data_IF_992536691907
#
_entry.id   IF_992536691907
#
_cell.length_a   1.000
_cell.length_b   1.000
_cell.length_c   1.000
_cell.angle_alpha   90.00
_cell.angle_beta   90.00
_cell.angle_gamma   90.00
#
_symmetry.space_group_name_H-M   'P 1'
#
loop_
_entity.id
_entity.type
_entity.pdbx_description
1 polymer ?
#
# COMPACT_ATOMS: atom_id res chain seq x y z
N UNK A 1 10.26 4.52 -21.69
CA UNK A 1 10.55 3.78 -22.50
C UNK A 1 9.23 3.13 -23.08
N UNK A 2 9.53 2.92 -24.27
CA UNK A 2 8.16 2.43 -25.11
C UNK A 2 8.79 1.17 -26.32
N UNK A 3 10.61 0.87 -25.83
CA UNK A 3 11.44 -0.15 -27.01
C UNK A 3 10.69 -1.37 -26.40
N UNK A 4 11.41 -2.40 -27.53
CA UNK A 4 10.58 -3.69 -27.63
C UNK A 4 11.45 -4.38 -26.54
N UNK A 5 12.09 -4.00 -25.63
CA UNK A 5 13.02 -4.46 -24.78
C UNK A 5 12.18 -3.69 -23.48
N UNK A 6 11.33 -2.84 -23.29
CA UNK A 6 11.03 -2.03 -22.46
C UNK A 6 11.07 -2.83 -20.67
N UNK A 7 10.22 -3.92 -21.00
CA UNK A 7 9.64 -5.25 -20.01
C UNK A 7 11.06 -5.25 -18.96
N UNK A 8 12.20 -5.62 -20.16
CA UNK A 8 13.36 -5.94 -19.60
C UNK A 8 13.83 -4.96 -18.61
N UNK A 9 14.31 -3.95 -19.29
CA UNK A 9 15.21 -2.52 -18.78
C UNK A 9 14.33 -2.17 -17.78
N UNK A 10 12.83 -1.79 -17.59
CA UNK A 10 12.16 -0.94 -16.38
C UNK A 10 12.35 -2.02 -15.13
N UNK A 11 12.40 -3.80 -15.47
CA UNK A 11 12.17 -4.02 -14.33
C UNK A 11 14.10 -4.04 -13.40
N UNK A 12 14.63 -3.37 -14.14
CA UNK A 12 16.13 -3.27 -13.58
C UNK A 12 16.17 -1.89 -12.85
N UNK A 13 15.13 -0.90 -13.04
CA UNK A 13 14.60 0.14 -12.28
C UNK A 13 14.09 0.07 -11.00
N UNK A 14 14.60 1.35 -10.06
CA UNK A 14 13.71 1.56 -8.72
C UNK A 14 12.75 2.57 -8.78
N UNK A 15 11.25 2.03 -7.95
CA UNK A 15 10.94 1.08 -7.33
C UNK A 15 10.69 -0.75 -7.72
N UNK A 16 11.22 -1.59 -7.01
CA UNK A 16 10.56 -2.70 -7.22
C UNK A 16 9.54 -3.46 -7.24
N UNK A 17 8.64 -2.66 -7.40
CA UNK A 17 7.02 -2.90 -7.88
C UNK A 17 6.26 -2.49 -9.38
N UNK A 18 4.99 -3.55 -9.29
CA UNK A 18 4.31 -3.43 -10.33
C UNK A 18 3.77 -2.45 -10.84
N UNK A 19 3.14 -2.63 -11.76
CA UNK A 19 2.38 -1.31 -12.13
C UNK A 19 1.03 -1.48 -12.74
N UNK A 20 0.71 -0.97 -13.37
CA UNK A 20 -0.77 -0.54 -14.29
C UNK A 20 -0.80 -1.43 -15.11
N UNK A 21 -0.05 -1.85 -16.06
CA UNK A 21 -0.17 -2.70 -16.97
C UNK A 21 0.45 -3.98 -16.51
N UNK A 22 0.28 -4.83 -15.65
CA UNK A 22 0.66 -6.16 -15.15
C UNK A 22 0.57 -7.04 -16.06
N UNK A 23 -0.66 -7.52 -16.62
CA UNK A 23 -1.46 -8.00 -17.44
C UNK A 23 -1.00 -8.17 -18.98
N UNK A 24 -0.10 -7.28 -19.09
CA UNK A 24 0.53 -6.69 -20.59
C UNK A 24 2.20 -7.26 -20.84
N UNK A 25 2.56 -8.47 -21.03
CA UNK A 25 3.76 -9.03 -21.67
C UNK A 25 4.58 -8.41 -22.44
N UNK A 26 5.37 -7.80 -21.92
CA UNK A 26 6.50 -7.14 -22.30
C UNK A 26 6.49 -5.32 -22.69
N UNK A 27 5.26 -5.00 -21.88
CA UNK A 27 4.88 -4.01 -21.35
C UNK A 27 6.00 -3.09 -20.34
N UNK A 28 6.42 -1.69 -20.65
CA UNK A 28 6.92 -1.05 -19.76
C UNK A 28 5.77 -0.60 -18.15
N UNK A 29 4.93 -0.69 -18.71
CA UNK A 29 3.90 -0.52 -17.11
C UNK A 29 3.60 -1.47 -16.61
N UNK A 30 4.36 -3.00 -16.61
CA UNK A 30 4.21 -3.89 -16.05
C UNK A 30 4.86 -3.26 -14.75
N UNK A 31 5.72 -2.77 -14.65
CA UNK A 31 6.81 -1.83 -13.52
C UNK A 31 6.07 -0.68 -12.97
N UNK A 32 5.77 -0.56 -11.56
CA UNK A 32 5.48 0.41 -11.40
C UNK A 32 6.87 1.92 -11.68
N UNK A 33 5.90 3.07 -12.57
CA UNK A 33 6.44 4.39 -12.58
C UNK A 33 6.69 5.26 -12.16
N UNK A 34 7.29 6.49 -11.60
CA UNK A 34 7.01 7.47 -11.05
C UNK A 34 5.79 8.53 -11.11
N UNK A 35 4.87 9.03 -10.74
CA UNK A 35 3.86 9.93 -11.83
C UNK A 35 5.19 10.72 -12.45
N UNK A 36 4.35 11.63 -13.16
CA UNK A 36 5.46 12.80 -14.24
C UNK A 36 5.80 14.09 -13.24
N UNK A 37 5.41 14.49 -12.91
CA UNK A 37 5.62 15.13 -11.88
C UNK A 37 6.93 15.14 -10.75
N UNK A 38 6.10 13.89 -9.70
CA UNK A 38 7.31 13.14 -8.79
C UNK A 38 8.75 13.17 -9.81
N UNK A 39 8.66 12.49 -10.85
CA UNK A 39 10.28 12.43 -11.57
C UNK A 39 10.53 13.33 -12.31
N UNK A 40 10.05 14.79 -12.82
CA UNK A 40 10.47 15.77 -12.69
C UNK A 40 11.27 16.55 -11.91
N UNK A 41 10.87 16.36 -10.57
CA UNK A 41 11.38 17.25 -9.53
C UNK A 41 12.84 16.20 -8.97
N UNK A 42 12.74 14.70 -9.39
CA UNK A 42 14.43 14.09 -9.21
C UNK A 42 14.99 14.40 -10.37
N UNK A 43 14.45 14.86 -11.44
CA UNK A 43 15.45 14.99 -12.57
C UNK A 43 15.94 16.34 -12.08
N UNK A 44 15.43 18.04 -11.79
CA UNK A 44 15.44 18.53 -11.04
C UNK A 44 16.25 18.59 -9.74
N UNK A 45 16.15 17.88 -8.99
CA UNK A 45 17.31 17.68 -8.38
C UNK A 45 18.88 17.25 -8.57
N UNK A 46 18.62 16.06 -9.07
CA UNK A 46 19.98 15.66 -9.76
C UNK A 46 20.81 16.45 -10.83
N UNK A 47 20.14 17.59 -11.26
CA UNK A 47 20.69 18.12 -11.86
C UNK A 47 20.81 19.10 -11.47
N UNK A 48 20.88 19.04 -9.80
CA UNK A 48 21.04 20.72 -8.98
C UNK A 48 20.16 21.64 -8.90
N UNK A 49 19.00 21.92 -9.77
CA UNK A 49 18.21 22.62 -9.73
C UNK A 49 16.98 22.21 -8.40
N UNK A 50 17.70 22.70 -7.45
CA UNK A 50 16.65 22.88 -6.26
C UNK A 50 17.18 23.88 -5.14
N UNK A 51 16.60 24.29 -4.41
CA UNK A 51 16.64 24.83 -3.11
C UNK A 51 16.84 23.80 -2.06
N UNK A 52 17.96 23.56 -1.79
CA UNK A 52 18.79 22.81 -0.58
C UNK A 52 18.13 23.74 0.70
N UNK A 53 17.57 22.62 1.16
CA UNK A 53 16.43 22.59 2.44
C UNK A 53 17.17 21.88 3.51
N UNK A 54 17.81 20.55 3.12
CA UNK A 54 18.18 19.80 3.92
C UNK A 54 18.61 20.25 5.91
N UNK A 55 19.28 21.14 5.99
CA UNK A 55 19.13 21.71 7.11
C UNK A 55 18.38 22.88 7.54
N UNK A 56 17.22 23.08 7.21
CA UNK A 56 16.58 24.16 7.42
C UNK A 56 15.30 24.05 8.49
N UNK A 57 16.65 25.00 9.77
CA UNK A 57 16.03 25.02 11.22
C UNK A 57 14.09 25.61 11.49
N UNK A 58 14.02 26.24 10.34
CA UNK A 58 12.64 26.39 10.08
C UNK A 58 11.54 25.78 10.04
N UNK A 59 12.03 24.85 8.62
CA UNK A 59 11.40 23.81 8.03
C UNK A 59 11.42 22.88 9.35
N UNK A 60 12.30 22.51 9.85
CA UNK A 60 12.03 21.20 10.80
C UNK A 60 11.45 21.70 12.21
N UNK A 61 10.80 22.98 12.45
CA UNK A 61 10.39 23.54 13.56
C UNK A 61 8.69 22.97 13.53
N UNK A 62 8.29 22.85 12.20
CA UNK A 62 6.85 22.45 12.54
C UNK A 62 7.17 20.79 12.40
N UNK A 63 6.11 21.04 13.45
CA UNK A 63 5.81 19.22 14.22
C UNK A 63 4.24 19.17 14.21
N UNK A 64 3.58 20.13 14.49
CA UNK A 64 2.53 20.02 14.67
C UNK A 64 1.05 21.09 13.74
N UNK A 65 -0.17 20.93 13.64
CA UNK A 65 -0.71 21.72 12.93
C UNK A 65 -0.90 23.29 13.38
N UNK A 66 -0.92 22.97 14.42
CA UNK A 66 -0.94 24.36 15.44
C UNK A 66 0.52 25.40 14.94
N UNK A 67 1.59 24.57 14.74
CA UNK A 67 2.68 25.14 14.17
C UNK A 67 2.96 25.93 12.93
N UNK A 68 1.63 25.68 11.89
CA UNK A 68 1.57 25.94 10.75
C UNK A 68 0.69 27.41 10.29
N UNK A 69 0.69 27.98 9.88
CA UNK A 69 0.43 29.79 9.82
C UNK A 69 -1.08 29.32 9.67
N UNK A 70 -2.42 30.17 10.11
CA UNK A 70 -3.22 29.80 10.14
C UNK A 70 -4.25 29.38 8.74
N UNK A 71 -4.23 30.12 8.06
CA UNK A 71 -4.41 30.21 6.28
C UNK A 71 -4.33 28.72 5.97
N UNK A 72 -2.52 28.15 6.11
CA UNK A 72 -2.28 26.58 5.29
C UNK A 72 -3.24 25.35 6.39
N UNK A 73 -3.40 26.08 7.39
CA UNK A 73 -4.26 24.55 8.31
C UNK A 73 -4.74 23.76 7.82
N UNK A 74 -6.06 24.23 6.87
CA UNK A 74 -7.28 23.36 6.26
C UNK A 74 -6.28 22.80 5.12
N UNK A 75 -5.19 23.34 4.41
CA UNK A 75 -4.83 22.45 2.88
C UNK A 75 -4.06 21.69 3.48
N UNK A 76 -3.34 21.62 4.70
CA UNK A 76 -2.59 20.55 5.54
C UNK A 76 -3.29 19.77 6.16
N UNK A 77 -4.85 19.66 6.45
CA UNK A 77 -5.28 18.62 6.80
C UNK A 77 -6.16 17.74 5.77
N UNK A 78 -6.63 18.67 4.22
CA UNK A 78 -6.86 17.84 3.07
C UNK A 78 -6.00 17.07 2.86
N UNK A 79 -4.49 17.57 2.74
CA UNK A 79 -3.27 16.66 2.52
C UNK A 79 -2.99 15.55 3.56
N UNK A 80 -3.14 15.42 4.31
CA UNK A 80 -2.81 14.52 5.43
C UNK A 80 -3.68 13.35 5.62
N UNK A 81 -5.18 13.98 4.74
CA UNK A 81 -6.19 12.83 4.81
C UNK A 81 -5.77 11.55 4.01
N UNK A 82 -5.30 11.81 2.74
CA UNK A 82 -4.95 11.01 1.72
C UNK A 82 -3.28 10.91 1.56
N UNK A 83 -2.41 11.95 2.32
CA UNK A 83 -0.89 11.14 2.61
C UNK A 83 -0.59 9.93 2.55
N UNK A 84 -1.29 8.93 3.40
CA UNK A 84 -0.86 7.61 3.75
C UNK A 84 -1.91 6.55 2.91
N UNK A 85 -2.44 7.29 1.79
CA UNK A 85 -2.92 6.31 0.86
C UNK A 85 -2.56 5.81 -0.69
N UNK A 86 -2.72 4.61 -0.94
CA UNK A 86 -2.01 4.73 -2.71
C UNK A 86 -2.22 5.44 -3.37
N UNK A 87 -1.41 6.22 -4.09
CA UNK A 87 -1.03 6.90 -5.24
C UNK A 87 -1.33 5.99 -6.51
N UNK A 88 -1.12 4.99 -6.71
CA UNK A 88 -0.66 3.91 -8.05
C UNK A 88 0.48 3.29 -7.83
N UNK A 89 0.75 2.08 -7.99
CA UNK A 89 0.25 1.30 -8.95
C UNK A 89 -1.67 1.42 -9.06
N UNK A 90 -2.62 1.38 -10.12
CA UNK A 90 -3.77 0.74 -9.60
C UNK A 90 -4.09 -0.89 -10.19
N UNK A 91 -4.59 -1.59 -9.57
CA UNK A 91 -4.86 -2.86 -9.93
C UNK A 91 -5.51 -3.61 -8.86
N UNK A 92 -6.17 -3.57 -8.21
CA UNK A 92 -6.95 -1.69 -8.66
C UNK A 92 -6.42 -0.61 -7.85
N UNK A 93 -6.02 -1.72 -6.70
CA UNK A 93 -5.16 -0.67 -5.75
C UNK A 93 -5.51 -0.93 -4.27
N UNK A 94 -5.47 -0.15 -2.99
CA UNK A 94 -5.82 -0.39 -1.75
C UNK A 94 -7.22 0.50 -1.39
N UNK A 95 -6.85 1.97 -1.09
CA UNK A 95 -8.01 2.52 -0.61
C UNK A 95 -9.11 3.04 -1.86
N UNK A 96 -8.47 3.35 -3.23
CA UNK A 96 -9.17 3.79 -4.05
C UNK A 96 -8.41 3.68 -5.17
N UNK A 97 -8.66 4.14 -6.37
CA UNK A 97 -8.30 3.56 -7.94
C UNK A 97 -7.99 4.82 -8.77
N UNK A 98 -7.40 4.63 -10.63
CA UNK A 98 -7.00 4.90 -10.84
C UNK A 98 -7.69 6.84 -11.57
N UNK A 99 -9.00 6.46 -11.24
CA UNK A 99 -9.62 7.67 -11.54
C UNK A 99 -9.55 8.83 -11.12
N UNK A 100 -9.15 8.51 -9.68
CA UNK A 100 -8.29 9.87 -9.03
C UNK A 100 -7.42 10.58 -9.77
N UNK A 101 -7.09 10.29 -10.89
CA UNK A 101 -5.70 10.62 -11.29
C UNK A 101 -6.55 11.64 -12.84
N UNK A 102 -7.77 12.05 -12.67
CA UNK A 102 -8.45 12.25 -14.00
C UNK A 102 -9.21 13.44 -13.37
N UNK A 103 -8.78 14.65 -13.66
CA UNK A 103 -9.38 16.14 -13.84
C UNK A 103 -10.55 15.65 -13.62
N UNK A 104 -11.47 15.13 -14.39
CA UNK A 104 -13.53 15.24 -14.59
C UNK A 104 -13.78 14.33 -13.00
N UNK A 105 -13.50 14.02 -12.38
CA UNK A 105 -13.73 13.87 -10.63
C UNK A 105 -13.25 14.77 -9.96
N UNK A 106 -12.90 16.22 -10.46
CA UNK A 106 -12.53 17.25 -9.44
C UNK A 106 -13.42 18.35 -9.81
N UNK A 107 -14.11 19.30 -8.70
CA UNK A 107 -15.03 20.22 -9.19
C UNK A 107 -14.77 20.96 -10.32
N UNK A 108 -13.33 21.35 -10.03
CA UNK A 108 -12.30 22.43 -10.65
C UNK A 108 -12.58 22.07 -12.50
N UNK A 109 -12.61 21.11 -12.54
CA UNK A 109 -13.19 20.40 -14.02
C UNK A 109 -14.72 21.26 -14.52
N UNK A 110 -15.05 21.68 -13.87
CA UNK A 110 -16.69 22.03 -14.42
C UNK A 110 -16.87 23.16 -13.87
N UNK A 111 -15.75 23.65 -13.10
CA UNK A 111 -15.97 25.67 -12.31
C UNK A 111 -14.70 25.88 -12.38
N UNK A 112 -13.80 26.76 -12.96
CA UNK A 112 -12.43 26.94 -12.32
C UNK A 112 -12.67 27.94 -11.59
N UNK A 113 -13.24 28.45 -10.83
CA UNK A 113 -13.51 29.01 -9.70
C UNK A 113 -13.37 28.15 -8.54
N UNK A 114 -14.00 26.94 -8.74
CA UNK A 114 -14.03 26.16 -7.68
C UNK A 114 -12.29 25.92 -6.94
N UNK A 115 -12.18 25.79 -5.96
CA UNK A 115 -11.35 25.29 -4.98
C UNK A 115 -10.68 24.00 -5.03
N UNK A 116 -9.74 24.09 -5.39
CA UNK A 116 -8.70 22.61 -5.91
C UNK A 116 -8.87 21.16 -5.23
N UNK A 117 -9.06 20.54 -5.84
CA UNK A 117 -8.91 19.05 -5.03
C UNK A 117 -10.78 18.97 -4.48
N UNK A 118 -11.52 19.38 -4.46
CA UNK A 118 -12.97 19.09 -4.48
C UNK A 118 -13.55 18.06 -4.87
N UNK A 119 -13.97 17.14 -4.25
CA UNK A 119 -14.64 15.92 -5.74
C UNK A 119 -16.04 16.85 -6.64
N UNK A 120 -16.11 16.57 -7.40
CA UNK A 120 -17.24 16.93 -8.29
C UNK A 120 -18.46 16.30 -7.65
N UNK A 121 -19.37 16.94 -7.23
CA UNK A 121 -20.73 15.72 -6.51
C UNK A 121 -21.29 16.03 -7.84
N UNK A 122 -22.28 15.05 -8.00
CA UNK A 122 -23.28 14.72 -8.94
C UNK A 122 -24.80 14.68 -8.21
N UNK A 123 -25.61 14.93 -9.17
CA UNK A 123 -27.08 15.10 -8.41
C UNK A 123 -28.05 14.29 -9.40
N UNK A 124 -27.73 12.91 -9.62
CA UNK A 124 -28.13 12.12 -10.48
C UNK A 124 -29.56 11.30 -9.79
N UNK A 125 -30.88 10.93 -10.35
CA UNK A 125 -31.85 11.07 -9.55
C UNK A 125 -31.63 9.88 -8.96
N UNK A 126 -31.01 8.35 -9.16
CA UNK A 126 -30.84 7.55 -8.71
C UNK A 126 -29.22 6.94 -8.62
N UNK A 127 -28.68 6.61 -7.69
CA UNK A 127 -27.30 5.98 -7.27
C UNK A 127 -27.04 5.17 -8.31
N UNK A 128 -28.27 3.98 -8.99
CA UNK A 128 -27.97 3.22 -9.98
C UNK A 128 -27.73 3.86 -11.37
N UNK A 129 -26.06 3.61 -12.01
CA UNK A 129 -25.56 4.07 -12.60
C UNK A 129 -25.68 3.08 -14.26
N UNK A 130 -26.47 2.79 -15.02
CA UNK A 130 -26.23 1.56 -15.61
C UNK A 130 -26.15 2.13 -17.09
N UNK A 131 -24.73 1.75 -17.65
CA UNK A 131 -23.97 1.61 -18.73
C UNK A 131 -23.79 0.29 -19.65
N UNK A 132 -25.22 -0.50 -19.03
CA UNK A 132 -25.25 -1.40 -19.80
C UNK A 132 -24.17 -2.98 -19.13
N UNK A 133 -24.94 -3.90 -20.13
CA UNK A 133 -23.92 -5.29 -19.70
C UNK A 133 -21.92 -5.22 -19.54
N UNK A 134 -21.85 -3.93 -20.61
CA UNK A 134 -20.26 -4.12 -20.32
C UNK A 134 -19.94 -2.66 -20.26
N UNK A 135 -19.33 -2.24 -19.27
CA UNK A 135 -17.94 -0.83 -19.26
C UNK A 135 -16.73 -1.14 -19.63
N UNK A 136 -17.06 -0.48 -20.93
CA UNK A 136 -15.79 0.10 -21.60
C UNK A 136 -15.25 1.27 -21.29
N UNK A 137 -14.20 1.45 -21.59
CA UNK A 137 -13.25 2.73 -21.49
C UNK A 137 -13.93 3.89 -22.43
N UNK A 138 -14.51 3.67 -23.69
CA UNK A 138 -15.92 4.74 -24.20
C UNK A 138 -17.07 5.16 -23.05
N UNK A 139 -17.64 4.20 -22.38
CA UNK A 139 -18.67 4.63 -21.87
C UNK A 139 -18.02 4.88 -20.56
N UNK A 140 -16.81 4.47 -19.95
CA UNK A 140 -16.13 4.98 -18.21
C UNK A 140 -16.24 6.60 -18.77
N UNK A 141 -15.42 7.25 -19.75
CA UNK A 141 -15.71 8.20 -20.19
C UNK A 141 -16.44 9.31 -20.66
N UNK A 142 -17.42 8.73 -21.53
CA UNK A 142 -18.30 9.40 -22.47
C UNK A 142 -20.10 9.22 -22.08
N UNK A 143 -19.77 7.89 -20.86
CA UNK A 143 -21.50 7.18 -20.99
C UNK A 143 -22.03 6.48 -21.78
N UNK A 144 -23.26 6.72 -21.86
CA UNK A 144 -24.18 6.06 -22.57
C UNK A 144 -25.05 7.67 -23.77
N UNK A 145 -26.09 7.17 -24.17
CA UNK A 145 -27.62 7.99 -24.49
C UNK A 145 -28.11 8.72 -23.40
N UNK A 146 -28.53 7.81 -22.24
CA UNK A 146 -29.46 7.88 -21.35
C UNK A 146 -28.09 8.03 -19.56
N UNK A 147 -27.40 7.57 -19.82
CA UNK A 147 -26.23 7.68 -18.65
C UNK A 147 -24.82 8.68 -18.97
N UNK A 148 -24.96 9.20 -17.60
CA UNK A 148 -23.85 10.20 -17.63
C UNK A 148 -22.26 9.28 -17.50
N UNK A 149 -20.97 9.68 -17.91
CA UNK A 149 -19.96 8.73 -17.50
C UNK A 149 -19.71 8.65 -16.11
N UNK A 150 -19.30 7.32 -16.05
CA UNK A 150 -18.88 7.17 -14.64
C UNK A 150 -17.76 7.93 -13.82
N UNK A 151 -16.78 8.01 -15.28
CA UNK A 151 -15.70 8.85 -14.54
C UNK A 151 -16.19 10.29 -14.93
N UNK A 152 -16.33 11.25 -13.78
CA UNK A 152 -16.90 12.24 -13.83
C UNK A 152 -17.59 13.24 -11.93
N UNK A 153 -18.73 13.56 -12.27
CA UNK A 153 -19.08 13.87 -10.80
C UNK A 153 -19.26 12.57 -10.03
N UNK A 154 -19.85 12.50 -8.86
CA UNK A 154 -19.47 11.63 -8.04
C UNK A 154 -20.74 11.42 -6.80
N UNK A 155 -21.67 10.05 -7.22
CA UNK A 155 -22.51 9.77 -5.87
C UNK A 155 -22.31 9.16 -4.74
N UNK A 156 -22.81 9.07 -4.16
CA UNK A 156 -22.42 7.84 -2.70
C UNK A 156 -21.93 6.56 -3.31
N UNK A 157 -21.03 6.18 -3.15
CA UNK A 157 -20.82 4.56 -3.49
C UNK A 157 -19.48 4.61 -5.07
N UNK A 158 -19.43 6.14 -5.45
CA UNK A 158 -19.23 6.03 -6.69
C UNK A 158 -17.90 5.97 -6.63
N UNK A 159 -16.98 6.27 -5.38
CA UNK A 159 -15.89 6.27 -5.32
C UNK A 159 -15.23 4.51 -4.76
N UNK A 160 -15.75 3.90 -4.38
CA UNK A 160 -15.56 2.36 -3.71
C UNK A 160 -16.11 1.58 -5.18
N UNK A 161 -16.84 1.81 -5.02
CA UNK A 161 -17.46 0.54 -6.47
C UNK A 161 -16.39 -0.17 -7.56
N UNK A 162 -15.64 0.59 -7.59
CA UNK A 162 -14.28 -0.03 -8.57
C UNK A 162 -13.39 -1.15 -7.38
N UNK A 163 -13.35 -1.07 -6.76
CA UNK A 163 -12.88 -2.16 -5.63
C UNK A 163 -13.16 -3.06 -5.55
N UNK A 164 -11.91 -3.97 -5.41
CA UNK A 164 -12.41 -5.84 -5.51
C UNK A 164 -13.54 -6.03 -4.10
N UNK A 165 -14.46 -6.92 -4.45
CA UNK A 165 -15.66 -6.98 -3.60
C UNK A 165 -15.65 -8.64 -3.43
N UNK A 166 -15.72 -9.33 -2.18
CA UNK A 166 -15.13 -8.44 -0.97
C UNK A 166 -13.57 -7.63 -0.57
N UNK A 167 -13.17 -6.56 0.03
CA UNK A 167 -11.92 -6.13 -0.33
C UNK A 167 -10.92 -7.41 0.20
N UNK A 168 -11.39 -7.56 0.91
CA UNK A 168 -10.27 -8.79 1.69
C UNK A 168 -9.40 -9.57 0.71
N UNK A 169 -9.83 -9.69 -0.34
CA UNK A 169 -9.41 -10.45 -1.45
C UNK A 169 -8.67 -9.91 -1.68
N UNK A 170 -8.63 -8.76 -2.28
CA UNK A 170 -7.59 -7.68 -2.87
C UNK A 170 -6.57 -7.24 -2.20
N UNK A 171 -7.07 -7.91 -0.31
CA UNK A 171 -5.93 -7.62 0.45
C UNK A 171 -4.64 -8.19 0.49
N UNK A 172 -5.49 -9.48 0.44
CA UNK A 172 -3.96 -10.87 -0.06
C UNK A 172 -3.57 -11.02 -1.15
N UNK A 173 -4.39 -10.86 -2.29
CA UNK A 173 -3.56 -10.50 -3.50
C UNK A 173 -2.45 -9.71 -3.90
N UNK A 174 -2.91 -8.54 -2.92
CA UNK A 174 -1.69 -7.35 -3.00
C UNK A 174 -0.39 -7.97 -2.18
N UNK A 175 -0.27 -8.61 -2.09
CA UNK A 175 1.61 -9.12 -2.10
C UNK A 175 2.25 -9.18 -2.94
N UNK A 176 3.95 -9.71 -3.04
CA UNK A 176 4.81 -10.41 -3.87
C UNK A 176 4.09 -11.24 -4.89
N UNK A 177 4.48 -10.84 -5.85
CA UNK A 177 4.90 -11.75 -7.55
C UNK A 177 6.18 -12.17 -7.72
N UNK A 178 5.84 -13.37 -7.35
CA UNK A 178 7.16 -14.25 -7.48
C UNK A 178 7.58 -14.58 -9.13
N UNK A 179 9.32 -14.01 -9.76
CA UNK A 179 9.26 -14.26 -10.92
C UNK A 179 10.09 -15.13 -11.03
N UNK A 180 10.99 -15.59 -12.62
CA UNK A 180 11.21 -16.48 -12.35
C UNK A 180 12.82 -16.58 -11.95
N UNK A 181 13.08 -15.07 -11.38
CA UNK A 181 14.49 -14.82 -10.91
C UNK A 181 13.97 -14.70 -9.35
N UNK A 182 15.08 -15.21 -8.20
CA UNK A 182 14.84 -14.97 -6.26
C UNK A 182 14.72 -13.69 -6.12
N UNK A 183 15.52 -12.80 -7.14
CA UNK A 183 15.62 -11.06 -6.48
C UNK A 183 15.80 -10.54 -7.53
N UNK A 184 15.33 -8.71 -7.32
CA UNK A 184 14.33 -8.61 -6.37
C UNK A 184 13.10 -9.22 -6.17
N UNK A 185 12.44 -8.92 -4.96
CA UNK A 185 11.12 -9.66 -5.10
C UNK A 185 10.15 -8.68 -5.95
N UNK A 186 9.29 -8.63 -6.40
CA UNK A 186 8.57 -7.58 -7.36
C UNK A 186 7.11 -7.54 -5.80
N UNK A 187 6.32 -6.12 -5.76
CA UNK A 187 5.40 -6.03 -5.04
C UNK A 187 4.90 -5.37 -5.11
N UNK A 188 3.56 -5.60 -4.56
CA UNK A 188 2.09 -4.38 -4.91
C UNK A 188 2.47 -3.14 -3.92
N UNK A 189 2.03 -3.29 -2.79
CA UNK A 189 1.73 -2.08 -1.71
C UNK A 189 2.73 -2.58 -0.53
N UNK A 190 3.78 -2.63 -0.43
CA UNK A 190 4.56 -2.83 1.03
C UNK A 190 4.04 -1.82 2.31
N UNK A 191 3.91 -0.50 1.95
CA UNK A 191 3.60 0.67 3.12
C UNK A 191 2.13 0.50 3.60
N UNK A 192 1.12 -0.01 2.58
CA UNK A 192 -0.28 -0.44 3.51
C UNK A 192 -0.61 -1.42 3.82
N UNK A 193 -0.22 -2.74 2.72
CA UNK A 193 -0.76 -3.61 3.09
C UNK A 193 1.18 -4.41 3.14
N UNK A 194 1.87 -4.73 4.39
CA UNK A 194 2.98 -5.28 4.65
C UNK A 194 3.25 -6.50 3.62
N UNK A 195 4.72 -6.63 3.19
CA UNK A 195 5.10 -7.99 2.03
C UNK A 195 6.28 -8.66 3.39
N UNK A 196 6.96 -8.23 4.01
CA UNK A 196 8.40 -9.00 4.89
C UNK A 196 8.44 -8.14 6.07
N UNK A 197 7.66 -8.59 7.03
CA UNK A 197 7.95 -7.96 8.28
C UNK A 197 8.89 -8.46 9.73
N UNK A 198 9.34 -7.12 10.41
CA UNK A 198 9.78 -8.03 11.60
C UNK A 198 8.48 -8.60 12.97
N UNK A 199 8.29 -9.92 12.72
CA UNK A 199 7.44 -10.23 13.98
C UNK A 199 8.14 -9.78 15.44
N UNK A 200 7.09 -9.78 16.22
CA UNK A 200 7.11 -9.47 17.73
C UNK A 200 8.35 -10.19 18.52
N UNK A 201 7.63 -11.67 18.07
CA UNK A 201 9.17 -13.11 18.94
C UNK A 201 10.56 -12.91 18.19
N UNK A 202 10.54 -12.16 16.95
CA UNK A 202 12.04 -12.17 16.49
C UNK A 202 12.63 -10.37 17.72
N UNK A 203 11.26 -9.56 17.36
CA UNK A 203 12.06 -8.56 18.21
C UNK A 203 12.38 -9.10 19.70
N UNK A 204 11.88 -9.34 20.40
CA UNK A 204 11.60 -10.09 21.74
C UNK A 204 13.40 -10.67 21.86
N UNK A 205 13.70 -11.80 20.87
CA UNK A 205 15.03 -12.32 21.02
C UNK A 205 16.11 -11.26 20.48
N UNK A 206 15.80 -10.22 19.71
CA UNK A 206 16.60 -8.89 19.51
C UNK A 206 16.75 -7.94 21.12
N UNK A 207 15.66 -8.27 21.63
CA UNK A 207 15.59 -7.15 22.95
C UNK A 207 16.48 -8.14 24.00
N UNK A 208 16.50 -9.28 23.95
CA UNK A 208 17.63 -10.02 25.39
C UNK A 208 19.14 -10.09 24.95
N UNK A 209 19.15 -9.69 26.30
CA UNK A 209 21.10 -8.47 26.78
C UNK A 209 21.58 -10.20 27.07
N UNK A 210 21.10 -11.46 27.32
CA UNK A 210 21.52 -12.58 27.62
C UNK A 210 22.26 -13.89 26.31
N UNK A 211 21.77 -13.02 25.03
CA UNK A 211 22.35 -13.59 23.86
C UNK A 211 23.48 -12.60 23.28
N UNK A 212 24.35 -13.24 22.84
CA UNK A 212 25.30 -12.61 21.56
C UNK A 212 25.12 -11.37 20.72
N UNK A 213 26.13 -10.85 20.31
CA UNK A 213 25.50 -9.42 19.48
C UNK A 213 25.29 -10.34 18.23
N UNK A 214 25.88 -11.54 17.75
CA UNK A 214 25.43 -12.37 16.41
C UNK A 214 24.42 -12.97 16.13
N UNK A 215 23.74 -14.00 17.52
CA UNK A 215 22.61 -14.16 17.86
C UNK A 215 21.35 -13.04 17.60
N UNK A 216 21.48 -11.94 18.32
CA UNK A 216 20.55 -11.05 17.95
C UNK A 216 20.51 -10.17 16.52
N UNK A 217 21.51 -10.38 15.99
CA UNK A 217 21.51 -10.01 14.72
C UNK A 217 20.85 -11.22 13.91
N UNK A 218 20.83 -11.92 14.20
CA UNK A 218 19.94 -13.44 13.37
C UNK A 218 18.64 -12.90 13.20
N UNK A 219 18.02 -12.52 14.45
CA UNK A 219 16.66 -12.41 14.68
C UNK A 219 16.33 -10.79 13.82
N UNK A 220 17.25 -9.97 14.11
CA UNK A 220 16.99 -8.41 13.18
C UNK A 220 17.02 -8.52 11.70
N UNK A 221 17.66 -9.70 11.28
CA UNK A 221 17.64 -9.60 9.90
C UNK A 221 16.52 -10.83 9.29
N UNK A 222 15.73 -11.92 10.19
CA UNK A 222 15.08 -12.44 9.94
C UNK A 222 14.04 -12.07 9.59
N UNK A 223 13.61 -11.79 8.38
CA UNK A 223 11.87 -11.02 8.30
C UNK A 223 11.04 -12.50 7.53
N UNK A 224 9.63 -12.24 8.05
CA UNK A 224 8.53 -13.59 7.90
C UNK A 224 7.42 -12.36 6.90
N UNK A 225 6.71 -13.39 5.84
CA UNK A 225 5.81 -12.66 5.59
C UNK A 225 4.57 -12.28 5.84
N UNK A 226 4.30 -11.40 5.96
CA UNK A 226 3.10 -10.78 6.51
C UNK A 226 1.78 -11.77 6.50
N UNK A 227 1.71 -11.96 5.03
CA UNK A 227 0.37 -13.14 5.08
C UNK A 227 0.48 -14.82 5.32
N UNK A 228 1.66 -14.75 5.75
CA UNK A 228 2.12 -16.36 6.35
C UNK A 228 0.75 -16.88 6.83
N UNK A 229 0.80 -18.16 7.00
CA UNK A 229 -0.44 -19.04 6.95
C UNK A 229 -1.73 -18.76 6.71
N UNK A 230 -1.90 -17.43 6.28
CA UNK A 230 -3.51 -17.36 5.72
C UNK A 230 -4.13 -18.01 4.31
N UNK A 231 -2.97 -18.32 4.07
CA UNK A 231 -3.22 -20.01 2.26
C UNK A 231 -3.78 -21.16 3.01
N UNK A 232 -3.16 -21.10 4.48
CA UNK A 232 -3.57 -22.43 4.76
C UNK A 232 -2.65 -23.15 6.71
N UNK A 233 -2.68 -23.71 7.24
CA UNK A 233 -2.26 -23.90 8.25
C UNK A 233 -2.10 -25.83 8.43
N UNK A 234 -1.24 -26.03 8.84
CA UNK A 234 -0.90 -28.22 9.10
C UNK A 234 -0.71 -28.59 8.12
N UNK A 235 -0.71 -29.77 8.59
CA UNK A 235 0.22 -31.29 7.96
C UNK A 235 -0.62 -31.38 6.89
N UNK A 236 -0.15 -31.41 5.32
CA UNK A 236 -0.78 -31.18 3.73
C UNK A 236 -1.67 -30.20 3.80
N UNK A 237 -1.50 -28.90 4.62
CA UNK A 237 -2.56 -27.93 4.08
C UNK A 237 -2.08 -28.14 2.08
N UNK A 238 -2.94 -27.39 1.51
CA UNK A 238 -2.82 -27.45 -0.02
C UNK A 238 -2.28 -25.79 -0.10
N UNK A 239 -2.26 -24.74 0.66
CA UNK A 239 -1.75 -23.34 0.65
C UNK A 239 -1.69 -22.74 -0.41
N UNK A 240 -2.43 -22.50 -1.49
CA UNK A 240 -2.89 -22.15 -2.93
C UNK A 240 -3.15 -20.27 -2.46
N UNK A 241 -3.34 -19.79 -3.53
CA UNK A 241 -3.61 -18.57 -3.73
C UNK A 241 -4.81 -18.09 -3.65
N UNK A 242 -5.70 -19.61 -4.04
CA UNK A 242 -7.41 -18.72 -3.95
C UNK A 242 -7.68 -19.80 -2.74
N UNK A 243 -7.02 -20.49 -1.77
CA UNK A 243 -7.08 -20.58 -0.55
C UNK A 243 -7.06 -19.21 0.83
N UNK A 244 -5.73 -18.82 -0.09
CA UNK A 244 -5.32 -17.28 0.95
C UNK A 244 -6.18 -16.02 0.75
N UNK A 245 -6.80 -15.92 -0.71
CA UNK A 245 -8.00 -15.07 -1.18
C UNK A 245 -9.09 -15.62 -0.56
N UNK A 246 -9.82 -16.67 -0.52
CA UNK A 246 -10.78 -16.63 0.41
C UNK A 246 -10.74 -16.99 1.70
N UNK A 247 -9.41 -17.25 2.36
CA UNK A 247 -9.46 -17.42 3.91
C UNK A 247 -9.08 -15.88 4.34
N UNK A 248 -8.74 -14.92 3.69
CA UNK A 248 -8.90 -13.37 4.04
C UNK A 248 -9.44 -12.77 4.95
N UNK A 249 -11.00 -13.61 4.05
CA UNK A 249 -12.32 -13.09 4.08
C UNK A 249 -12.83 -12.92 5.61
N UNK A 250 -11.79 -14.09 6.53
CA UNK A 250 -12.77 -14.83 7.61
C UNK A 250 -11.03 -14.24 8.81
N UNK A 251 -10.12 -13.79 8.04
CA UNK A 251 -8.90 -13.90 8.61
C UNK A 251 -8.22 -12.82 9.14
N UNK A 252 -8.87 -11.36 8.75
CA UNK A 252 -8.08 -10.10 8.11
C UNK A 252 -7.89 -9.40 9.66
N UNK A 253 -8.49 -9.78 10.41
CA UNK A 253 -9.03 -9.13 11.71
C UNK A 253 -7.38 -9.57 12.60
N UNK A 254 -7.08 -10.98 12.29
CA UNK A 254 -6.08 -12.06 12.94
C UNK A 254 -4.44 -11.27 12.21
N UNK A 255 -4.73 -10.56 11.57
CA UNK A 255 -3.33 -9.87 10.66
C UNK A 255 -2.66 -9.23 11.90
N UNK A 256 -1.51 -9.12 11.85
CA UNK A 256 -0.66 -8.07 12.65
C UNK A 256 -0.31 -6.72 12.37
N UNK A 257 -0.40 -5.29 12.96
CA UNK A 257 -0.03 -4.00 12.59
C UNK A 257 1.72 -3.69 12.67
N UNK A 258 2.07 -3.20 11.83
CA UNK A 258 3.44 -2.79 11.99
C UNK A 258 3.65 -1.36 12.93
N UNK A 259 3.95 -1.70 13.72
CA UNK A 259 4.21 -0.19 14.77
C UNK A 259 5.62 -0.20 15.13
N UNK A 260 6.11 1.17 15.51
CA UNK A 260 7.32 1.53 15.54
C UNK A 260 7.61 1.37 17.36
N UNK A 261 8.65 0.79 17.51
CA UNK A 261 9.20 0.22 18.75
C UNK A 261 10.72 0.45 18.87
N UNK A 262 11.35 0.87 20.02
CA UNK A 262 12.55 1.11 20.44
C UNK A 262 13.61 -0.17 20.22
N UNK A 263 14.70 0.62 19.74
CA UNK A 263 15.87 -0.48 19.42
C UNK A 263 16.30 -0.85 20.53
N UNK A 264 17.41 -2.27 20.49
CA UNK A 264 18.32 -2.21 21.90
C UNK A 264 19.08 -1.07 22.30
N UNK A 265 19.68 -0.48 23.78
CA UNK A 265 19.93 0.43 24.06
C UNK A 265 21.44 -0.11 24.36
N UNK A 266 21.58 -1.44 25.18
CA UNK A 266 22.73 -1.97 26.20
C UNK A 266 24.16 -2.09 25.18
N UNK A 267 25.10 -2.06 25.59
CA UNK A 267 25.78 -1.88 25.53
C UNK A 267 26.35 -2.54 23.93
N UNK A 268 25.77 -3.99 23.98
CA UNK A 268 26.34 -5.29 23.17
C UNK A 268 25.19 -5.23 22.56
N UNK A 269 24.52 -4.06 21.89
CA UNK A 269 23.39 -3.48 20.92
C UNK A 269 24.43 -4.24 19.75
N UNK A 270 23.35 -5.16 18.73
CA UNK A 270 24.16 -5.47 17.63
C UNK A 270 23.89 -4.43 16.47
N UNK A 271 25.68 -4.26 15.93
CA UNK A 271 26.08 -3.17 14.68
C UNK A 271 24.83 -3.13 14.14
N UNK A 272 24.87 -1.72 13.61
CA UNK A 272 23.41 -1.76 12.46
C UNK A 272 22.14 -1.43 12.67
N UNK A 273 21.72 -2.03 14.04
CA UNK A 273 20.35 -1.45 14.24
C UNK A 273 20.35 -0.13 15.06
N UNK A 274 18.95 0.32 14.10
CA UNK A 274 18.67 1.52 14.91
C UNK A 274 17.88 1.78 16.39
N UNK A 275 17.80 3.63 16.50
CA UNK A 275 17.55 3.09 17.75
C UNK A 275 15.77 3.12 18.25
N UNK A 276 15.08 3.53 16.80
CA UNK A 276 13.39 2.50 16.24
C UNK A 276 13.91 1.54 15.30
N UNK A 277 12.53 0.96 15.30
CA UNK A 277 12.58 -0.52 14.73
C UNK A 277 10.74 -0.31 13.99
N UNK A 278 10.89 -0.99 13.19
CA UNK A 278 9.44 -1.08 12.68
C UNK A 278 8.60 -2.92 13.01
N UNK A 279 8.05 -3.01 14.08
CA UNK A 279 7.53 -4.14 14.18
C UNK A 279 6.28 -4.41 13.99
N UNK A 280 5.85 -5.90 13.30
CA UNK A 280 4.83 -6.56 13.36
C UNK A 280 4.15 -6.58 15.24
N UNK A 281 2.86 -6.18 15.08
CA UNK A 281 2.20 -6.63 16.54
C UNK A 281 0.82 -7.11 16.35
N UNK A 282 0.57 -7.60 17.60
CA UNK A 282 -1.38 -7.79 17.41
C UNK A 282 -1.51 -9.01 16.96
N UNK A 283 -0.74 -9.73 15.78
CA UNK A 283 -0.51 -10.61 14.82
C UNK A 283 -1.34 -12.20 16.17
N UNK A 284 -2.48 -12.60 15.89
CA UNK A 284 -3.23 -13.60 16.30
C UNK A 284 -1.82 -14.97 17.03
N UNK A 285 -1.79 -15.44 17.98
CA UNK A 285 -1.22 -16.87 18.10
C UNK A 285 -1.25 -17.58 17.12
N UNK A 286 -2.58 -17.93 16.40
CA UNK A 286 -2.94 -18.81 15.22
C UNK A 286 -3.81 -17.95 14.30
N UNK A 287 -3.55 -18.40 13.35
CA UNK A 287 -4.29 -18.52 12.05
C UNK A 287 -5.86 -19.57 11.97
N UNK A 288 -5.08 -20.42 12.66
CA UNK A 288 -6.48 -21.39 12.74
C UNK A 288 -7.50 -21.33 13.24
N UNK A 289 -8.76 -21.38 12.04
CA UNK A 289 -9.91 -21.18 11.74
C UNK A 289 -11.15 -22.61 12.40
N UNK A 290 -10.67 -23.43 12.10
CA UNK A 290 -11.43 -24.75 12.39
C UNK A 290 -11.66 -24.94 13.60
N UNK A 291 -10.69 -24.18 14.42
CA UNK A 291 -11.54 -24.26 16.63
C UNK A 291 -10.86 -23.08 16.94
N UNK A 292 -11.81 -22.42 18.02
CA UNK A 292 -11.53 -21.56 18.73
C UNK A 292 -10.64 -22.09 19.82
N UNK A 293 -9.12 -22.14 19.63
CA UNK A 293 -8.34 -22.53 20.78
C UNK A 293 -8.16 -21.57 21.94
N UNK A 294 -8.55 -22.22 23.26
CA UNK A 294 -8.56 -21.28 24.06
C UNK A 294 -7.12 -21.88 25.69
N UNK A 295 -6.73 -20.96 26.43
CA UNK A 295 -5.54 -21.65 27.40
C UNK A 295 -6.13 -23.04 27.97
N UNK A 296 -7.22 -22.86 27.80
CA UNK A 296 -7.89 -24.01 28.65
C UNK A 296 -8.11 -25.84 28.23
N UNK A 297 -7.49 -25.93 26.76
CA UNK A 297 -7.20 -26.63 25.91
C UNK A 297 -5.97 -27.10 25.88
N UNK A 298 -5.40 -26.63 26.59
CA UNK A 298 -3.49 -26.93 26.45
C UNK A 298 -2.34 -25.51 25.93
N UNK A 299 -1.35 -25.83 26.39
CA UNK A 299 -0.58 -24.76 25.91
C UNK A 299 -0.17 -25.28 24.59
N UNK A 300 -0.48 -24.13 23.79
CA UNK A 300 0.76 -24.43 22.76
C UNK A 300 2.66 -24.55 22.88
N UNK A 301 3.57 -25.31 22.58
CA UNK A 301 4.74 -25.15 22.82
C UNK A 301 5.27 -23.73 23.01
N UNK A 302 5.55 -23.44 24.21
CA UNK A 302 6.74 -21.81 24.17
C UNK A 302 7.53 -22.23 24.03
#
# INVERSE_FOLDING_TARGET
>A
NQGANAFKEERLKIPYMLGDGVNYDGSPLQWFQFPQLQYQHLQAWAAGDFINDLHDSDADAIRTLEDLPLEQQPAALTEAALEPCSGGAFHPGVELTYYLRLAPMYARHYDETAEPFRIAHGDRPDLIQNVGRLLTPDKAFNGTADTPPPIGRQMAGDLTRWMGLPWQCDAFSCQQVLLQENFPTAVWWPALLPIDVLPEMYYAQLMRTDLSSEQRSKFFNSRLPWSRAVAGIGYHANGSYWDGITNMITLWERMGFVVKRPGPQDPNRPPGVPDELYVEVGRADTLEARFNWRPDDGMLPE
#
